data_IF_816565123771
#
_entry.id   IF_816565123771
#
_cell.length_a   1.000
_cell.length_b   1.000
_cell.length_c   1.000
_cell.angle_alpha   90.00
_cell.angle_beta   90.00
_cell.angle_gamma   90.00
#
_symmetry.space_group_name_H-M   'P 1'
#
loop_
_entity.id
_entity.type
_entity.pdbx_description
1 polymer ?
#
# COMPACT_ATOMS: atom_id res chain seq x y z
N UNK A 1 -10.98 -5.03 26.67
CA UNK A 1 -9.68 -5.93 27.32
C UNK A 1 -9.58 -5.34 28.77
N UNK A 2 -9.14 -6.66 29.86
CA UNK A 2 -8.85 -5.98 30.88
C UNK A 2 -7.28 -5.54 31.56
N UNK A 3 -7.68 -4.56 32.31
CA UNK A 3 -5.94 -3.68 32.64
C UNK A 3 -5.22 -5.29 33.56
N UNK A 4 -3.94 -5.09 33.38
CA UNK A 4 -3.33 -6.21 34.12
C UNK A 4 -3.58 -6.14 35.98
N UNK A 5 -3.82 -4.97 36.53
CA UNK A 5 -4.50 -5.21 37.50
C UNK A 5 -5.50 -5.57 37.48
N UNK A 6 -7.00 -5.40 37.06
CA UNK A 6 -8.05 -6.21 36.70
C UNK A 6 -7.86 -7.75 36.82
N UNK A 7 -7.35 -8.08 35.91
CA UNK A 7 -6.31 -9.54 35.14
C UNK A 7 -5.83 -10.46 36.59
N UNK A 8 -4.70 -9.50 37.25
CA UNK A 8 -4.52 -10.28 38.39
C UNK A 8 -5.44 -9.86 39.35
N UNK A 9 -6.27 -9.42 40.08
CA UNK A 9 -7.32 -9.72 40.83
C UNK A 9 -8.46 -10.81 40.51
N UNK A 10 -8.49 -10.74 39.47
CA UNK A 10 -9.27 -11.79 39.22
C UNK A 10 -8.94 -13.50 39.62
N UNK A 11 -7.47 -13.65 38.62
CA UNK A 11 -7.35 -15.04 38.72
C UNK A 11 -6.51 -15.21 40.19
N UNK A 12 -5.97 -13.76 41.37
CA UNK A 12 -5.92 -14.54 42.09
C UNK A 12 -6.38 -14.66 43.32
N UNK A 13 -8.03 -13.97 43.15
CA UNK A 13 -9.69 -14.94 43.82
C UNK A 13 -9.43 -16.12 43.66
N UNK A 14 -9.75 -16.68 42.09
CA UNK A 14 -9.46 -18.25 41.95
C UNK A 14 -7.97 -18.86 41.99
N UNK A 15 -7.38 -18.80 43.04
CA UNK A 15 -5.84 -19.16 43.74
C UNK A 15 -4.88 -19.37 42.34
N UNK A 16 -5.20 -18.97 41.45
CA UNK A 16 -4.28 -19.18 40.00
C UNK A 16 -2.99 -18.53 40.11
N UNK A 17 -1.97 -18.87 39.80
CA UNK A 17 -0.57 -18.14 39.82
C UNK A 17 -0.38 -17.38 38.32
N UNK A 18 -0.19 -16.51 38.38
CA UNK A 18 0.14 -15.41 37.41
C UNK A 18 1.42 -15.12 37.58
N UNK A 19 1.98 -15.35 36.25
CA UNK A 19 3.19 -15.26 35.07
C UNK A 19 2.96 -14.37 34.06
N UNK A 20 3.47 -13.21 33.83
CA UNK A 20 3.88 -11.96 32.64
C UNK A 20 5.33 -13.04 31.60
N UNK A 21 4.06 -13.28 30.40
CA UNK A 21 5.65 -13.47 29.95
C UNK A 21 6.20 -11.87 29.19
N UNK A 22 7.02 -12.63 28.44
CA UNK A 22 8.11 -11.55 27.77
C UNK A 22 7.93 -11.33 26.13
N UNK A 23 7.30 -11.97 25.95
CA UNK A 23 6.67 -12.25 24.40
C UNK A 23 5.83 -12.93 24.55
N UNK A 24 5.01 -13.14 23.30
CA UNK A 24 3.73 -14.22 22.91
C UNK A 24 4.30 -15.61 22.60
N UNK A 25 3.42 -16.87 22.88
CA UNK A 25 3.93 -17.70 23.02
C UNK A 25 3.25 -18.46 21.06
N UNK A 26 4.37 -18.84 20.87
CA UNK A 26 4.29 -19.58 19.39
C UNK A 26 4.40 -20.79 19.24
N UNK A 27 3.24 -21.65 19.53
CA UNK A 27 3.66 -23.20 19.26
C UNK A 27 2.07 -23.44 18.21
N UNK A 28 2.14 -25.08 17.62
CA UNK A 28 1.55 -25.42 16.86
C UNK A 28 0.04 -26.28 17.50
N UNK A 29 0.37 -26.56 18.80
CA UNK A 29 -0.55 -27.53 19.36
C UNK A 29 -1.56 -26.19 20.65
N UNK A 30 -2.13 -25.17 19.90
CA UNK A 30 -2.87 -24.42 20.47
C UNK A 30 -4.53 -24.47 20.32
N UNK A 31 -5.36 -24.30 21.48
CA UNK A 31 -6.39 -24.29 21.54
C UNK A 31 -7.19 -22.78 22.12
N UNK A 32 -8.08 -22.11 21.13
CA UNK A 32 -8.33 -21.07 21.70
C UNK A 32 -9.62 -21.46 22.25
N UNK A 33 -10.35 -20.61 23.06
CA UNK A 33 -11.02 -20.73 24.10
C UNK A 33 -12.23 -19.32 24.03
N UNK A 34 -13.36 -19.61 24.17
CA UNK A 34 -13.89 -18.04 23.87
C UNK A 34 -14.07 -17.05 24.82
N UNK A 35 -13.85 -17.41 26.64
CA UNK A 35 -14.02 -16.70 27.76
C UNK A 35 -12.89 -16.55 28.79
N UNK A 36 -12.14 -15.89 29.34
CA UNK A 36 -11.65 -15.70 30.63
C UNK A 36 -12.02 -16.55 31.52
N UNK A 37 -13.56 -16.59 31.74
CA UNK A 37 -14.13 -17.65 32.57
C UNK A 37 -14.37 -19.09 32.40
N UNK A 38 -14.43 -19.16 30.66
CA UNK A 38 -14.39 -20.77 30.46
C UNK A 38 -12.41 -21.32 30.43
N UNK A 39 -11.60 -20.06 30.44
CA UNK A 39 -9.88 -20.72 31.04
C UNK A 39 -10.13 -20.89 32.36
N UNK A 40 -10.71 -19.96 33.06
CA UNK A 40 -10.61 -20.21 34.45
C UNK A 40 -11.23 -21.41 35.07
N UNK A 41 -12.55 -21.55 34.52
CA UNK A 41 -13.18 -22.93 34.78
C UNK A 41 -12.51 -24.49 34.29
N UNK A 42 -11.81 -24.26 32.74
CA UNK A 42 -10.88 -25.15 32.69
C UNK A 42 -10.15 -25.54 33.34
N UNK A 43 -8.79 -24.30 33.82
CA UNK A 43 -8.19 -24.38 34.85
C UNK A 43 -8.66 -25.07 36.47
N UNK A 44 -9.49 -24.64 36.63
CA UNK A 44 -9.80 -24.78 37.86
C UNK A 44 -10.13 -26.56 37.66
N UNK A 45 -10.84 -27.07 36.94
CA UNK A 45 -11.46 -28.55 36.60
C UNK A 45 -10.39 -29.85 36.57
N UNK A 46 -8.48 -28.95 35.98
CA UNK A 46 -7.75 -29.68 36.17
C UNK A 46 -6.70 -29.60 36.83
N UNK A 47 -7.04 -28.69 37.93
CA UNK A 47 -5.94 -28.58 38.81
C UNK A 47 -4.82 -27.62 38.36
N UNK A 48 -5.30 -26.77 37.04
CA UNK A 48 -3.91 -26.40 36.47
C UNK A 48 -4.04 -24.65 37.78
N UNK A 49 -3.19 -24.46 38.33
CA UNK A 49 -2.43 -23.21 39.32
C UNK A 49 -2.01 -22.22 38.77
N UNK A 50 -1.32 -22.30 37.62
CA UNK A 50 -0.77 -21.39 36.53
C UNK A 50 -0.95 -21.04 35.56
N UNK A 51 -1.14 -19.39 35.05
CA UNK A 51 -1.82 -19.19 33.91
C UNK A 51 -0.59 -18.28 33.70
N UNK A 52 -0.21 -18.22 32.38
CA UNK A 52 0.23 -16.99 31.77
C UNK A 52 0.08 -16.31 31.23
N UNK A 53 0.66 -14.78 30.78
CA UNK A 53 0.01 -13.49 30.12
C UNK A 53 0.89 -12.73 29.80
N UNK A 54 0.58 -11.97 28.46
CA UNK A 54 1.35 -11.48 27.45
C UNK A 54 0.32 -9.76 26.97
N UNK A 55 1.14 -8.79 26.67
CA UNK A 55 0.14 -7.51 26.19
C UNK A 55 0.99 -7.26 24.95
N UNK A 56 0.02 -7.34 24.04
CA UNK A 56 0.69 -6.76 22.41
C UNK A 56 0.40 -5.20 22.52
N UNK A 57 1.69 -4.58 22.71
CA UNK A 57 1.41 -3.26 22.12
C UNK A 57 2.13 -2.90 20.94
N UNK A 58 1.25 -1.60 20.00
CA UNK A 58 2.24 -1.24 18.93
C UNK A 58 2.94 -0.34 19.19
N UNK A 59 3.56 0.08 18.12
CA UNK A 59 4.57 0.86 17.87
C UNK A 59 3.57 1.74 16.58
N UNK A 60 4.85 2.89 16.52
CA UNK A 60 4.31 4.18 15.60
C UNK A 60 4.55 3.47 14.12
N UNK A 61 5.24 2.57 13.79
CA UNK A 61 5.52 1.86 12.65
C UNK A 61 4.44 0.78 12.23
N UNK A 62 3.87 0.30 12.78
CA UNK A 62 2.56 -0.43 13.19
C UNK A 62 1.48 0.62 12.11
N UNK A 63 1.09 1.67 12.30
CA UNK A 63 0.33 2.30 11.55
C UNK A 63 0.83 3.63 10.73
N UNK A 64 2.05 3.74 10.80
CA UNK A 64 2.75 4.85 9.68
C UNK A 64 2.62 4.27 8.54
N UNK A 65 2.09 5.08 7.47
CA UNK A 65 2.14 5.01 5.75
C UNK A 65 3.78 4.80 5.65
N UNK A 66 4.18 4.02 5.50
CA UNK A 66 5.68 3.26 4.80
C UNK A 66 5.44 3.42 2.96
N UNK A 67 6.70 4.26 2.23
CA UNK A 67 7.15 3.52 0.68
C UNK A 67 6.52 2.54 0.36
N UNK A 68 6.64 1.04 0.74
CA UNK A 68 6.49 0.06 0.54
C UNK A 68 4.65 -0.22 0.64
N UNK A 69 3.99 0.71 1.61
CA UNK A 69 2.58 0.46 1.95
C UNK A 69 1.82 1.31 0.54
N UNK A 70 2.77 2.18 0.01
CA UNK A 70 2.23 3.13 -0.96
C UNK A 70 2.53 2.56 -1.84
N UNK A 71 3.62 1.84 -2.78
CA UNK A 71 4.13 1.01 -4.33
C UNK A 71 2.74 0.02 -4.20
N UNK A 72 2.56 -0.26 -2.82
CA UNK A 72 0.92 -1.79 -3.24
C UNK A 72 0.49 -0.88 -4.61
N UNK A 73 -0.04 0.39 -3.79
CA UNK A 73 -1.19 1.03 -4.58
C UNK A 73 -1.15 1.62 -6.43
N UNK A 74 0.11 1.73 -6.70
CA UNK A 74 0.78 1.55 -7.84
C UNK A 74 0.28 3.25 -8.30
N UNK A 75 0.31 4.11 -7.24
CA UNK A 75 -0.19 5.57 -7.58
C UNK A 75 0.92 6.05 -9.02
N UNK A 76 0.65 6.83 -10.22
CA UNK A 76 1.18 7.46 -10.64
C UNK A 76 2.25 8.35 -10.04
N UNK A 77 3.22 8.68 -10.68
CA UNK A 77 4.36 9.48 -10.84
C UNK A 77 4.10 11.21 -10.63
N UNK A 78 2.64 11.36 -11.25
CA UNK A 78 2.73 12.69 -11.37
C UNK A 78 1.28 12.70 -10.13
N UNK A 79 0.84 12.16 -9.72
CA UNK A 79 -0.02 11.81 -8.97
C UNK A 79 0.33 11.91 -7.19
N UNK A 80 1.12 11.27 -6.91
CA UNK A 80 2.35 11.01 -6.01
C UNK A 80 2.06 12.13 -5.20
N UNK A 81 2.42 13.42 -5.70
CA UNK A 81 2.57 14.54 -4.72
C UNK A 81 1.87 14.97 -4.40
N UNK A 82 0.27 14.84 -4.66
CA UNK A 82 -0.82 15.20 -4.46
C UNK A 82 -1.37 14.30 -3.10
N UNK A 83 -0.31 13.39 -3.21
CA UNK A 83 -1.31 12.84 -1.91
C UNK A 83 0.27 12.67 -0.87
N UNK A 84 1.19 12.46 -1.31
CA UNK A 84 2.17 12.78 0.22
C UNK A 84 2.58 13.09 0.59
N UNK A 85 1.38 14.91 0.80
CA UNK A 85 1.72 15.98 1.51
C UNK A 85 0.40 15.07 2.51
N UNK A 86 -0.47 14.21 2.73
CA UNK A 86 -1.68 13.85 3.02
C UNK A 86 -1.02 12.76 3.78
N UNK A 87 -0.44 11.95 3.18
CA UNK A 87 0.59 10.38 4.13
C UNK A 87 1.34 11.34 4.87
N UNK A 88 2.21 12.43 4.68
CA UNK A 88 2.77 12.96 5.54
C UNK A 88 2.38 13.50 6.92
N UNK A 89 1.21 13.90 5.82
CA UNK A 89 -0.21 14.82 7.47
C UNK A 89 -0.44 13.76 8.77
N UNK A 90 -0.53 12.09 7.42
CA UNK A 90 -1.62 11.13 8.81
C UNK A 90 -0.17 11.17 9.53
N UNK A 91 1.40 10.71 9.10
CA UNK A 91 2.35 9.96 9.90
C UNK A 91 2.36 11.30 11.10
N UNK A 92 2.70 12.15 10.67
CA UNK A 92 2.66 13.41 11.17
C UNK A 92 1.75 12.93 12.96
N UNK A 93 0.41 12.83 12.34
CA UNK A 93 -1.00 12.59 13.52
C UNK A 93 0.17 11.15 14.31
N UNK A 94 -0.07 10.05 13.61
CA UNK A 94 0.38 8.69 13.99
C UNK A 94 1.74 9.18 15.31
N UNK A 95 2.40 9.72 15.15
CA UNK A 95 3.58 9.94 15.36
C UNK A 95 3.79 10.78 17.16
N UNK A 96 2.28 11.40 17.19
CA UNK A 96 1.42 12.07 18.72
C UNK A 96 1.11 10.97 19.40
N UNK A 97 0.85 10.00 19.12
CA UNK A 97 -0.16 8.75 19.44
C UNK A 97 0.60 8.08 21.24
N UNK A 98 -0.31 7.35 21.80
CA UNK A 98 -0.17 7.34 22.77
C UNK A 98 -0.24 5.57 22.90
N UNK A 99 1.31 5.26 22.41
CA UNK A 99 1.42 3.87 22.09
C UNK A 99 1.41 2.98 23.68
N UNK A 100 1.72 3.66 24.57
CA UNK A 100 1.51 2.90 25.81
C UNK A 100 0.30 1.79 26.51
N UNK A 101 -0.64 1.95 25.60
CA UNK A 101 -1.93 1.16 25.69
C UNK A 101 -1.83 -0.07 24.56
N UNK A 102 -2.08 -1.18 25.21
CA UNK A 102 -1.55 -2.70 24.76
C UNK A 102 -2.82 -2.59 23.79
N UNK A 103 -3.08 -3.14 22.10
CA UNK A 103 -4.21 -3.30 21.56
C UNK A 103 -4.75 -5.31 21.43
N UNK A 104 -4.16 -6.04 22.58
CA UNK A 104 -4.39 -7.18 22.75
C UNK A 104 -3.61 -7.82 24.02
N UNK A 105 -4.47 -8.52 24.52
CA UNK A 105 -4.60 -9.89 25.57
C UNK A 105 -4.35 -10.90 25.08
N UNK A 106 -3.09 -11.51 25.56
CA UNK A 106 -3.21 -12.93 25.90
C UNK A 106 -3.31 -13.95 26.71
N UNK A 107 -3.67 -14.40 27.22
CA UNK A 107 -4.19 -15.67 28.13
C UNK A 107 -3.66 -17.30 28.28
N UNK A 108 -2.66 -17.97 29.15
CA UNK A 108 -2.57 -18.81 28.21
C UNK A 108 -2.55 -20.18 29.65
N UNK A 109 -2.93 -21.08 29.53
CA UNK A 109 -2.42 -22.06 30.46
C UNK A 109 -1.62 -23.10 29.47
N UNK A 110 -1.03 -24.47 30.43
CA UNK A 110 -0.80 -25.73 29.68
C UNK A 110 -1.84 -26.58 30.10
N UNK A 111 -1.56 -27.74 29.47
CA UNK A 111 -2.86 -28.88 29.85
C UNK A 111 -1.88 -29.73 28.58
N UNK A 112 -1.56 -30.96 29.45
CA UNK A 112 -1.40 -32.54 28.53
C UNK A 112 -0.59 -31.88 27.22
N UNK A 113 0.58 -30.59 27.34
CA UNK A 113 1.41 -30.27 26.25
C UNK A 113 0.61 -29.65 25.32
N UNK A 114 -0.71 -29.42 25.30
CA UNK A 114 -1.25 -28.38 24.79
C UNK A 114 -1.37 -26.63 25.27
N UNK A 115 -1.42 -25.92 24.86
CA UNK A 115 -1.33 -24.55 25.03
C UNK A 115 -3.41 -23.77 24.43
N UNK A 116 -3.85 -23.77 26.07
CA UNK A 116 -4.84 -23.31 25.66
C UNK A 116 -5.44 -22.25 26.01
N UNK A 117 -5.81 -21.03 24.87
CA UNK A 117 -5.44 -19.49 25.31
C UNK A 117 -6.60 -18.96 25.07
N UNK A 118 -7.03 -17.41 25.50
CA UNK A 118 -7.61 -16.85 25.29
C UNK A 118 -7.04 -15.38 24.51
N UNK A 119 -7.43 -14.95 23.85
CA UNK A 119 -7.44 -13.16 23.60
C UNK A 119 -8.69 -12.35 23.52
N UNK A 120 -8.16 -11.35 23.89
CA UNK A 120 -8.80 -9.81 24.02
C UNK A 120 -8.39 -8.94 22.92
N UNK A 121 -8.78 -8.04 22.32
CA UNK A 121 -8.38 -7.13 21.25
C UNK A 121 -8.97 -5.88 22.30
N UNK A 122 -8.05 -4.68 21.65
CA UNK A 122 -8.54 -3.04 21.88
C UNK A 122 -7.75 -2.30 20.81
N UNK A 123 -9.14 -2.38 19.94
CA UNK A 123 -8.44 -2.05 18.52
C UNK A 123 -8.95 0.18 19.18
N UNK A 124 -7.83 0.57 20.14
CA UNK A 124 -7.84 1.90 20.49
C UNK A 124 -7.73 3.16 19.34
N UNK A 125 -6.70 2.21 18.79
CA UNK A 125 -6.64 3.37 17.93
C UNK A 125 -7.05 3.87 16.69
N UNK A 126 -8.47 3.16 16.06
CA UNK A 126 -9.61 3.01 15.25
C UNK A 126 -10.75 4.17 16.23
N UNK A 127 -10.67 3.71 17.48
CA UNK A 127 -11.68 5.03 18.49
C UNK A 127 -11.06 6.50 18.31
N UNK A 128 -9.54 6.65 17.91
CA UNK A 128 -8.65 7.95 18.05
C UNK A 128 -8.80 8.43 16.45
N UNK A 129 -9.35 7.41 15.41
CA UNK A 129 -9.59 7.97 13.57
C UNK A 129 -8.17 7.41 13.02
N UNK A 130 -7.84 6.43 13.80
CA UNK A 130 -6.40 5.99 13.06
C UNK A 130 -6.58 4.34 12.70
N UNK A 131 -5.93 3.82 11.92
CA UNK A 131 -6.19 2.39 11.05
C UNK A 131 -4.54 2.17 10.57
N UNK A 132 -4.80 1.10 10.14
CA UNK A 132 -3.73 0.17 9.75
C UNK A 132 -3.13 1.00 7.80
N UNK A 133 -1.97 0.85 7.58
CA UNK A 133 -1.08 1.46 6.90
C UNK A 133 -2.17 1.40 5.09
N UNK A 134 -2.51 0.15 4.94
CA UNK A 134 -2.99 0.16 3.64
C UNK A 134 -4.45 0.78 4.10
N UNK A 135 -5.66 0.75 5.27
CA UNK A 135 -7.03 1.33 5.08
C UNK A 135 -6.53 3.04 4.97
N UNK A 136 -6.05 3.76 5.65
CA UNK A 136 -5.55 4.56 6.03
C UNK A 136 -4.83 5.39 4.40
N UNK A 137 -4.19 4.62 3.58
CA UNK A 137 -3.87 5.41 2.19
C UNK A 137 -4.85 4.72 1.17
N UNK A 138 -5.80 3.68 1.47
CA UNK A 138 -6.83 3.95 0.24
C UNK A 138 -8.06 4.76 0.89
N UNK A 139 -8.38 5.26 2.20
CA UNK A 139 -9.20 6.05 2.59
C UNK A 139 -8.50 7.54 2.26
N UNK A 140 -7.67 7.74 2.06
CA UNK A 140 -6.61 9.00 1.78
C UNK A 140 -6.75 9.24 0.06
N UNK A 141 -6.52 8.08 -0.27
CA UNK A 141 -6.80 7.87 -1.91
C UNK A 141 -8.50 8.36 -2.34
N UNK A 142 -9.07 7.54 -1.70
CA UNK A 142 -10.62 7.41 -2.04
C UNK A 142 -10.91 9.44 -1.97
N UNK A 143 -10.60 10.09 -1.05
CA UNK A 143 -10.87 11.40 -1.10
C UNK A 143 -10.14 12.42 -1.85
N UNK A 144 -9.05 11.82 -2.76
CA UNK A 144 -8.52 12.74 -3.50
C UNK A 144 -8.92 12.10 -4.97
N UNK A 145 -9.81 11.08 -4.75
CA UNK A 145 -10.01 11.01 -6.28
C UNK A 145 -10.23 12.08 -7.51
N UNK A 146 -10.96 13.24 -6.65
CA UNK A 146 -11.33 14.21 -7.96
C UNK A 146 -9.87 15.00 -8.67
N UNK A 147 -9.04 15.24 -7.29
CA UNK A 147 -7.72 15.92 -7.43
C UNK A 147 -7.11 15.28 -8.31
N UNK A 148 -6.73 13.37 -8.11
CA UNK A 148 -6.44 12.94 -8.76
C UNK A 148 -7.09 12.98 -10.41
N UNK A 149 -8.19 12.76 -10.72
CA UNK A 149 -8.66 12.60 -12.21
C UNK A 149 -8.15 13.82 -12.55
N UNK A 150 -8.59 15.36 -11.99
CA UNK A 150 -8.26 16.73 -12.64
C UNK A 150 -6.50 16.22 -13.52
N UNK A 151 -5.75 15.95 -12.21
CA UNK A 151 -4.18 16.18 -12.83
C UNK A 151 -3.92 14.92 -13.99
N UNK A 152 -4.99 13.72 -13.53
CA UNK A 152 -4.68 12.33 -14.97
C UNK A 152 -5.37 13.40 -16.21
N UNK A 153 -5.95 14.14 -16.36
CA UNK A 153 -6.63 14.93 -17.12
C UNK A 153 -5.67 15.79 -17.81
N UNK A 154 -5.01 16.35 -17.06
CA UNK A 154 -3.75 17.50 -17.28
C UNK A 154 -2.60 16.90 -18.20
N UNK A 155 -2.43 15.36 -17.28
CA UNK A 155 -0.98 14.80 -17.97
C UNK A 155 -1.93 14.36 -19.25
N UNK A 156 -2.92 13.84 -19.90
CA UNK A 156 -3.42 13.37 -20.90
C UNK A 156 -3.47 14.44 -22.26
N UNK A 157 -3.45 15.82 -21.10
CA UNK A 157 -3.67 16.67 -22.83
C UNK A 157 -1.97 17.18 -22.81
N UNK A 158 -1.34 17.81 -21.58
CA UNK A 158 0.65 17.85 -22.05
C UNK A 158 1.14 16.23 -23.17
N UNK A 159 0.34 15.06 -22.77
CA UNK A 159 0.96 14.34 -24.24
C UNK A 159 0.68 14.36 -25.10
N UNK A 160 -0.73 14.88 -25.58
CA UNK A 160 -1.64 14.99 -26.43
C UNK A 160 -1.02 16.64 -27.18
N UNK A 161 -0.44 17.39 -26.98
CA UNK A 161 0.30 18.43 -27.11
C UNK A 161 1.72 18.24 -27.35
N UNK A 162 2.45 18.14 -26.61
CA UNK A 162 3.88 17.39 -26.70
C UNK A 162 4.26 16.34 -28.38
N UNK A 163 2.85 15.40 -28.29
CA UNK A 163 3.03 14.41 -29.54
C UNK A 163 2.71 15.67 -30.60
N UNK A 164 1.85 16.63 -30.58
CA UNK A 164 1.38 17.25 -31.87
C UNK A 164 3.16 18.31 -32.07
N UNK A 165 3.69 18.75 -31.26
CA UNK A 165 4.56 19.04 -31.57
C UNK A 165 6.11 18.16 -31.65
N UNK A 166 6.05 17.20 -31.49
CA UNK A 166 7.13 15.85 -32.01
C UNK A 166 6.64 15.93 -33.80
N UNK A 167 5.05 15.75 -33.83
CA UNK A 167 4.47 15.74 -35.09
C UNK A 167 5.46 16.25 -35.39
N UNK A 168 5.34 17.63 -35.49
CA UNK A 168 5.59 18.38 -36.45
C UNK A 168 6.99 18.92 -36.50
N UNK A 169 7.74 18.33 -35.56
CA UNK A 169 9.30 18.13 -35.71
C UNK A 169 9.91 17.01 -36.33
N UNK A 170 8.60 16.16 -36.59
CA UNK A 170 8.98 15.00 -37.96
C UNK A 170 8.92 14.90 -39.15
N UNK A 171 7.83 16.01 -39.30
CA UNK A 171 6.78 16.66 -40.34
C UNK A 171 8.01 17.31 -41.34
N UNK A 172 8.81 18.05 -40.60
CA UNK A 172 9.56 18.84 -41.07
C UNK A 172 11.31 18.22 -41.12
N UNK A 173 11.38 17.23 -40.63
CA UNK A 173 12.80 16.30 -40.67
C UNK A 173 13.11 15.33 -41.67
N UNK A 174 14.48 16.59 -42.79
CA UNK A 174 14.69 15.68 -43.64
C UNK A 174 15.42 14.39 -44.20
N UNK A 175 15.97 13.85 -42.59
CA UNK A 175 16.38 12.53 -42.20
C UNK A 175 14.82 11.86 -42.63
N UNK A 176 14.10 11.95 -41.63
CA UNK A 176 12.69 11.02 -41.68
C UNK A 176 11.99 10.93 -43.35
N UNK A 177 12.36 12.39 -44.04
CA UNK A 177 11.64 12.12 -45.85
C UNK A 177 12.38 11.45 -46.43
N UNK A 178 13.59 10.61 -46.01
CA UNK A 178 14.55 9.66 -46.84
C UNK A 178 14.10 8.39 -46.51
N UNK A 179 13.22 7.92 -45.24
CA UNK A 179 12.84 7.16 -44.48
C UNK A 179 11.82 6.31 -45.86
N UNK A 180 11.83 6.30 -46.68
CA UNK A 180 10.53 5.63 -48.15
C UNK A 180 9.97 4.46 -47.87
N UNK A 181 10.15 3.17 -46.81
CA UNK A 181 10.02 1.92 -46.24
C UNK A 181 9.96 1.70 -45.43
N UNK A 182 9.21 1.08 -44.92
CA UNK A 182 8.61 0.81 -43.49
C UNK A 182 9.78 0.44 -42.53
N UNK A 183 11.08 -0.57 -42.78
CA UNK A 183 11.91 -0.83 -42.22
C UNK A 183 12.88 0.39 -41.98
N UNK A 184 13.06 1.27 -42.62
CA UNK A 184 14.02 2.95 -42.49
C UNK A 184 12.91 3.38 -41.48
N UNK A 185 11.79 3.40 -41.40
CA UNK A 185 11.20 4.24 -40.32
C UNK A 185 11.29 3.59 -38.68
N UNK A 186 10.72 2.27 -39.27
CA UNK A 186 11.06 1.92 -37.47
C UNK A 186 12.37 2.42 -36.95
N UNK A 187 13.49 1.85 -37.45
CA UNK A 187 14.95 2.63 -37.12
C UNK A 187 14.97 3.74 -37.05
N UNK A 188 14.73 4.88 -37.49
CA UNK A 188 14.10 6.15 -37.58
C UNK A 188 13.59 6.35 -36.39
N UNK A 189 12.08 5.39 -35.59
CA UNK A 189 11.43 5.29 -35.07
C UNK A 189 12.12 4.74 -33.16
N UNK A 190 12.81 3.92 -33.55
CA UNK A 190 13.87 3.51 -32.22
C UNK A 190 14.76 5.01 -32.26
N UNK A 191 15.32 5.54 -33.00
CA UNK A 191 16.67 6.51 -32.72
C UNK A 191 15.72 7.44 -31.96
N UNK A 192 14.79 8.26 -32.76
CA UNK A 192 13.74 9.81 -32.04
C UNK A 192 12.85 8.81 -31.08
N UNK A 193 12.81 8.35 -31.09
CA UNK A 193 11.48 7.66 -30.04
C UNK A 193 11.92 7.24 -28.76
N UNK A 194 12.19 5.93 -29.79
CA UNK A 194 13.18 5.19 -28.40
C UNK A 194 13.88 5.20 -27.91
N UNK A 195 15.07 6.04 -28.28
CA UNK A 195 16.27 6.38 -27.43
C UNK A 195 16.57 7.33 -27.24
N UNK A 196 15.17 8.18 -26.87
CA UNK A 196 15.02 9.26 -26.13
C UNK A 196 13.94 9.41 -24.91
N UNK A 197 14.54 9.51 -23.83
CA UNK A 197 13.41 9.26 -22.48
C UNK A 197 12.17 9.83 -22.59
N UNK A 198 11.93 11.21 -22.95
CA UNK A 198 11.64 12.48 -22.75
C UNK A 198 10.12 11.76 -24.26
N UNK A 199 10.49 11.64 -25.85
CA UNK A 199 9.88 10.97 -26.36
C UNK A 199 9.19 9.63 -26.23
N UNK A 200 9.73 8.45 -25.68
CA UNK A 200 9.24 7.28 -25.40
C UNK A 200 8.11 7.56 -24.30
N UNK A 201 8.34 8.07 -22.69
CA UNK A 201 7.37 8.84 -22.12
C UNK A 201 5.70 9.22 -22.78
N UNK A 202 6.00 10.17 -23.84
CA UNK A 202 5.03 9.89 -24.63
C UNK A 202 4.17 9.04 -24.88
N UNK A 203 4.31 7.47 -25.32
CA UNK A 203 3.83 6.73 -25.45
C UNK A 203 3.25 5.44 -25.02
N UNK A 204 4.39 5.63 -23.66
CA UNK A 204 4.20 4.56 -22.65
C UNK A 204 3.80 4.92 -21.34
N UNK A 205 3.10 4.34 -20.63
CA UNK A 205 2.18 4.30 -19.44
C UNK A 205 3.27 3.77 -18.29
N UNK A 206 3.32 4.57 -17.34
CA UNK A 206 4.24 4.29 -16.46
C UNK A 206 3.75 2.70 -15.38
N UNK A 207 2.12 2.81 -15.62
CA UNK A 207 1.68 1.19 -15.03
C UNK A 207 1.72 0.49 -15.72
N UNK A 208 2.91 0.45 -17.43
CA UNK A 208 2.32 -0.80 -18.28
C UNK A 208 1.86 -0.18 -19.54
N UNK A 209 2.24 -0.73 -20.87
CA UNK A 209 1.65 -0.20 -21.83
C UNK A 209 1.47 1.04 -22.62
N UNK A 210 0.93 0.81 -23.70
CA UNK A 210 0.78 1.90 -24.73
C UNK A 210 -0.54 2.95 -23.86
N UNK A 211 -0.33 4.45 -24.18
CA UNK A 211 -1.28 4.94 -23.92
C UNK A 211 -2.59 4.96 -24.58
N UNK A 212 -2.17 5.11 -26.26
CA UNK A 212 -3.61 4.93 -26.81
C UNK A 212 -2.68 4.62 -28.65
N UNK A 213 -1.68 4.83 -28.94
CA UNK A 213 -1.03 4.58 -30.08
C UNK A 213 0.48 4.13 -29.63
N UNK A 214 0.92 3.33 -30.47
CA UNK A 214 2.46 2.63 -30.38
C UNK A 214 3.07 3.56 -31.31
N UNK A 215 4.66 3.91 -31.00
CA UNK A 215 5.83 4.59 -31.72
C UNK A 215 5.42 4.32 -33.34
N UNK A 216 5.62 3.00 -33.53
CA UNK A 216 5.31 2.42 -34.85
C UNK A 216 4.05 3.21 -35.99
N UNK A 217 3.21 2.83 -34.77
CA UNK A 217 1.71 3.38 -35.68
C UNK A 217 1.90 4.89 -35.38
N UNK A 218 2.57 5.89 -34.81
CA UNK A 218 2.60 7.30 -34.87
C UNK A 218 3.22 7.52 -35.88
N UNK A 219 4.62 7.32 -36.16
CA UNK A 219 4.95 7.15 -37.27
C UNK A 219 4.81 7.07 -38.85
N UNK A 220 4.04 5.74 -38.80
CA UNK A 220 3.20 5.65 -40.55
C UNK A 220 2.08 6.48 -40.18
N UNK A 221 1.62 7.54 -39.27
CA UNK A 221 1.00 8.39 -39.38
C UNK A 221 1.77 9.56 -40.03
N UNK A 222 2.62 10.01 -39.14
CA UNK A 222 3.38 11.21 -39.94
C UNK A 222 3.79 11.25 -40.85
N UNK A 223 4.55 9.73 -41.54
CA UNK A 223 4.51 9.30 -42.92
C UNK A 223 3.54 9.68 -44.25
N UNK A 224 2.21 8.84 -43.51
CA UNK A 224 1.34 9.31 -44.66
C UNK A 224 0.92 10.96 -44.82
N UNK A 225 1.12 12.00 -43.77
CA UNK A 225 0.50 13.06 -43.95
C UNK A 225 1.74 13.76 -44.65
N UNK A 226 2.94 13.27 -44.67
CA UNK A 226 4.23 14.18 -45.69
C UNK A 226 4.04 13.07 -46.40
N UNK A 227 3.85 12.15 -47.23
CA UNK A 227 3.39 12.01 -49.17
C UNK A 227 2.57 12.51 -49.03
N UNK A 228 1.44 12.76 -48.25
CA UNK A 228 0.23 13.58 -49.06
C UNK A 228 0.48 15.38 -49.03
N UNK A 229 1.37 15.59 -48.29
CA UNK A 229 1.68 16.61 -48.34
C UNK A 229 2.66 17.26 -50.19
N UNK A 230 3.02 15.86 -50.35
CA UNK A 230 4.22 16.25 -51.75
C UNK A 230 3.40 16.17 -53.11
N UNK A 231 2.15 15.52 -52.55
CA UNK A 231 1.06 15.12 -53.32
C UNK A 231 0.40 16.50 -54.26
N UNK A 232 0.13 17.41 -53.05
CA UNK A 232 -0.55 18.75 -53.32
C UNK A 232 0.54 19.25 -54.24
#
# INVERSE_FOLDING_TARGET
MKTEKELLDILKNENINTYKLNSKIEVDNLIELDTLEDLIRFANGNNINSIFYYYTYLDEYCLSIGEDDIKEFKIDEDVLPILQEEFDKYNEEVSKLDFSNPVELSIYCIYQGMTLFIEQDNSWYIKEGFYTPEIACKSIIENHLEEIKLETEKKADRIKTNRAELFQKLLNDSEFHKCTNMPLRRIYADKIIRKNIENIKLFWRETGGWYDISPEEFIEYVWREHKSSIKK
#
